data_IF_578585311729
#
_entry.id   IF_578585311729
#
_cell.length_a   1.000
_cell.length_b   1.000
_cell.length_c   1.000
_cell.angle_alpha   90.00
_cell.angle_beta   90.00
_cell.angle_gamma   90.00
#
_symmetry.space_group_name_H-M   'P 1'
#
loop_
_entity.id
_entity.type
_entity.pdbx_description
1 polymer ?
#
# COMPACT_ATOMS: atom_id res chain seq x y z
N UNK A 1 -0.34 -14.32 1.75
CA UNK A 1 0.06 -13.01 2.91
C UNK A 1 0.77 -11.97 2.40
N UNK A 2 0.58 -10.98 2.14
CA UNK A 2 1.04 -9.87 1.46
C UNK A 2 1.62 -8.79 2.81
N UNK A 3 2.91 -9.10 3.16
CA UNK A 3 3.25 -8.59 4.54
C UNK A 3 3.36 -7.43 4.53
N UNK A 4 3.79 -6.79 3.37
CA UNK A 4 3.98 -5.41 2.93
C UNK A 4 2.27 -4.77 3.30
N UNK A 5 1.02 -5.16 3.21
CA UNK A 5 -0.15 -4.38 3.13
C UNK A 5 -0.51 -2.90 3.66
N UNK A 6 0.16 -2.71 5.16
CA UNK A 6 0.24 -1.63 5.75
C UNK A 6 1.06 -0.55 5.03
N UNK A 7 2.34 -1.16 5.12
CA UNK A 7 2.92 -0.21 3.85
C UNK A 7 2.66 -0.10 2.82
N UNK A 8 2.04 -0.26 2.14
CA UNK A 8 1.43 0.08 0.71
C UNK A 8 0.11 0.99 1.18
N UNK A 9 -0.70 0.79 2.73
CA UNK A 9 -1.36 2.11 2.41
C UNK A 9 -1.13 3.35 3.21
N UNK A 10 0.53 2.97 3.29
CA UNK A 10 1.02 4.46 3.52
C UNK A 10 1.99 5.49 2.17
N UNK A 11 1.89 4.16 0.82
CA UNK A 11 2.52 4.28 -0.13
C UNK A 11 1.87 6.05 -1.01
N UNK A 12 3.21 6.65 -1.38
CA UNK A 12 2.58 8.01 -2.12
C UNK A 12 1.70 7.56 -3.58
N UNK A 13 0.54 8.37 -3.10
CA UNK A 13 -0.60 8.45 -3.90
C UNK A 13 0.02 8.11 -5.57
N UNK A 14 0.53 8.67 -6.15
CA UNK A 14 1.61 8.01 -7.44
C UNK A 14 1.92 6.93 -7.75
N UNK A 15 2.78 6.01 -6.78
CA UNK A 15 2.78 5.19 -6.56
C UNK A 15 1.61 4.11 -6.86
N UNK A 16 0.46 4.42 -6.01
CA UNK A 16 -0.54 3.90 -5.84
C UNK A 16 -1.30 3.89 -7.46
N UNK A 17 -1.16 5.21 -7.80
CA UNK A 17 -2.18 5.51 -9.38
C UNK A 17 -0.81 4.34 -10.22
N UNK A 18 0.34 4.72 -10.10
CA UNK A 18 1.31 3.31 -11.20
C UNK A 18 0.29 2.04 -11.19
N UNK A 19 0.21 1.09 -9.94
CA UNK A 19 0.15 0.33 -9.99
C UNK A 19 -1.58 0.16 -10.55
N UNK A 20 -2.69 0.69 -10.04
CA UNK A 20 -3.88 0.93 -10.69
C UNK A 20 -3.57 0.65 -12.24
N UNK A 21 -2.60 1.24 -12.70
CA UNK A 21 -2.61 1.05 -14.73
C UNK A 21 -2.09 0.12 -14.76
N UNK A 22 -1.11 -0.39 -14.24
CA UNK A 22 -0.16 -1.58 -14.56
C UNK A 22 -1.55 -2.74 -14.20
N UNK A 23 -2.55 -2.75 -13.45
CA UNK A 23 -3.45 -3.52 -13.13
C UNK A 23 -4.13 -3.83 -14.40
N UNK A 24 -4.80 -2.47 -14.56
CA UNK A 24 -5.88 -1.97 -15.92
C UNK A 24 -4.90 -2.48 -17.62
N UNK A 25 -3.71 -2.52 -17.21
CA UNK A 25 -3.02 -2.78 -18.50
C UNK A 25 -2.95 -4.37 -18.69
N UNK A 26 -3.09 -4.92 -17.89
CA UNK A 26 -2.81 -6.81 -17.97
C UNK A 26 -4.38 -7.37 -17.87
N UNK A 27 -4.83 -6.23 -17.26
CA UNK A 27 -6.46 -7.15 -17.36
C UNK A 27 -6.61 -7.20 -18.94
N UNK A 28 -6.91 -5.91 -19.56
CA UNK A 28 -7.01 -5.89 -20.86
C UNK A 28 -6.13 -6.79 -21.82
N UNK A 29 -4.96 -6.92 -21.95
CA UNK A 29 -3.45 -7.79 -22.26
C UNK A 29 -4.17 -8.97 -21.94
N UNK A 30 -4.57 -9.47 -20.95
CA UNK A 30 -5.50 -11.06 -20.88
C UNK A 30 -6.57 -11.69 -21.65
N UNK A 31 -7.33 -10.20 -21.59
CA UNK A 31 -8.52 -10.28 -22.84
C UNK A 31 -8.61 -9.92 -23.84
N UNK A 32 -7.14 -9.66 -24.57
CA UNK A 32 -7.23 -8.81 -25.78
C UNK A 32 -8.00 -7.55 -26.01
N UNK A 33 -8.60 -7.11 -25.19
CA UNK A 33 -9.65 -6.48 -25.46
C UNK A 33 -8.78 -5.08 -25.90
N UNK A 34 -10.12 -4.40 -26.71
CA UNK A 34 -9.82 -3.31 -27.47
C UNK A 34 -10.18 -2.27 -26.43
N UNK A 35 -9.32 -1.10 -26.99
CA UNK A 35 -8.84 0.26 -25.92
C UNK A 35 -10.41 0.94 -25.54
N UNK A 36 -11.49 0.95 -26.18
CA UNK A 36 -13.44 1.31 -26.13
C UNK A 36 -13.38 0.94 -24.77
N UNK A 37 -12.88 -0.59 -24.55
CA UNK A 37 -13.65 -1.48 -23.64
C UNK A 37 -13.57 -0.64 -22.38
N UNK A 38 -14.69 0.00 -21.60
CA UNK A 38 -14.49 0.55 -20.40
C UNK A 38 -13.62 -0.33 -19.17
N UNK A 39 -12.78 0.56 -18.47
CA UNK A 39 -12.67 -0.79 -17.81
C UNK A 39 -12.89 -1.06 -16.53
N UNK A 40 -14.43 -0.60 -16.13
CA UNK A 40 -15.16 -1.49 -15.00
C UNK A 40 -15.55 -2.46 -15.17
N UNK A 41 -16.16 -2.78 -16.76
CA UNK A 41 -16.64 -3.87 -17.42
C UNK A 41 -15.60 -5.31 -17.60
N UNK A 42 -14.22 -4.92 -17.87
CA UNK A 42 -12.83 -5.83 -17.56
C UNK A 42 -12.88 -6.61 -15.87
N UNK A 43 -13.15 -5.35 -15.25
CA UNK A 43 -13.31 -6.03 -13.63
C UNK A 43 -14.69 -6.87 -13.43
N UNK A 44 -15.79 -6.65 -13.91
CA UNK A 44 -16.46 -6.75 -13.74
C UNK A 44 -16.61 -8.35 -14.50
N UNK A 45 -16.65 -8.49 -15.69
CA UNK A 45 -16.19 -9.96 -16.46
C UNK A 45 -15.42 -11.06 -15.81
N UNK A 46 -14.16 -10.39 -15.36
CA UNK A 46 -13.34 -10.77 -14.26
C UNK A 46 -13.79 -11.16 -12.94
N UNK A 47 -14.72 -10.70 -12.85
CA UNK A 47 -14.53 -10.23 -11.08
C UNK A 47 -13.39 -10.18 -10.14
N UNK A 48 -12.84 -8.97 -10.45
CA UNK A 48 -11.81 -8.83 -10.40
C UNK A 48 -11.72 -7.88 -9.60
N UNK A 49 -11.50 -6.83 -8.00
CA UNK A 49 -11.45 -5.78 -7.40
C UNK A 49 -10.57 -5.11 -8.06
N UNK A 50 -10.26 -3.55 -7.88
CA UNK A 50 -9.36 -3.09 -7.98
C UNK A 50 -8.58 -3.00 -6.97
N UNK A 51 -7.08 -2.44 -7.88
CA UNK A 51 -6.13 -3.28 -6.33
C UNK A 51 -6.24 -1.62 -5.48
N UNK A 52 -6.99 -0.42 -5.86
CA UNK A 52 -7.18 0.12 -4.49
C UNK A 52 -7.67 -0.08 -3.56
N UNK A 53 -9.27 -0.80 -3.97
CA UNK A 53 -10.27 -0.96 -2.95
C UNK A 53 -9.61 -2.59 -2.33
N UNK A 54 -8.85 -3.50 -3.22
CA UNK A 54 -8.52 -4.42 -2.49
C UNK A 54 -7.16 -4.15 -1.29
N UNK A 55 -6.55 -3.20 -1.44
CA UNK A 55 -4.93 -2.44 -0.46
C UNK A 55 -6.10 -2.16 0.74
N UNK A 56 -7.30 -1.03 0.33
CA UNK A 56 -7.93 -0.66 1.57
C UNK A 56 -8.62 -1.33 2.31
N UNK A 57 -9.17 -2.69 1.92
CA UNK A 57 -9.78 -3.66 2.70
C UNK A 57 -8.58 -4.96 3.05
N UNK A 58 -7.76 -4.61 2.54
CA UNK A 58 -6.72 -5.59 3.24
C UNK A 58 -5.97 -4.74 4.42
N UNK A 59 -5.74 -3.42 4.15
CA UNK A 59 -5.16 -2.47 5.23
C UNK A 59 -6.09 -1.96 6.66
N UNK A 60 -7.72 -2.05 6.36
CA UNK A 60 -8.45 -1.64 7.60
C UNK A 60 -8.16 -3.39 8.26
N UNK A 61 -8.15 -4.23 7.26
CA UNK A 61 -8.44 -6.09 8.00
C UNK A 61 -7.02 -5.95 8.85
N UNK A 62 -6.19 -6.02 8.61
CA UNK A 62 -4.89 -5.59 8.96
C UNK A 62 -4.80 -5.08 10.88
N UNK A 63 -5.30 -3.33 10.63
CA UNK A 63 -5.31 -2.75 11.56
C UNK A 63 -6.52 -3.07 12.67
N UNK A 64 -7.42 -3.62 12.49
CA UNK A 64 -8.54 -4.19 13.04
C UNK A 64 -7.96 -5.74 13.94
N UNK A 65 -7.06 -6.15 13.41
CA UNK A 65 -5.94 -7.42 13.88
C UNK A 65 -5.06 -6.80 15.15
N UNK A 66 -4.33 -5.72 14.58
CA UNK A 66 -3.28 -5.07 15.56
C UNK A 66 -3.63 -5.28 17.07
N UNK A 67 -5.08 -5.57 17.69
CA UNK A 67 -5.62 -5.64 18.93
C UNK A 67 -5.34 -6.39 19.56
N UNK A 68 -5.54 -7.72 18.65
CA UNK A 68 -5.62 -9.05 19.20
C UNK A 68 -4.18 -9.45 18.53
N UNK A 69 -3.27 -9.08 18.24
CA UNK A 69 -1.56 -9.62 18.24
C UNK A 69 -0.89 -9.21 19.82
N UNK A 70 -0.50 -10.28 20.24
CA UNK A 70 0.32 -10.32 21.61
C UNK A 70 2.05 -9.62 20.92
N UNK A 71 2.03 -8.23 20.42
CA UNK A 71 3.10 -7.54 20.18
C UNK A 71 3.18 -6.18 19.93
N UNK A 72 3.64 -5.79 20.99
CA UNK A 72 3.87 -4.39 21.62
C UNK A 72 4.65 -3.17 20.76
N UNK A 73 5.49 -3.67 19.50
CA UNK A 73 5.79 -2.68 18.72
C UNK A 73 4.59 -2.58 17.65
N UNK A 74 3.54 -3.67 17.20
CA UNK A 74 2.42 -3.36 16.81
C UNK A 74 1.17 -2.35 17.63
N UNK A 75 1.44 -2.73 18.14
CA UNK A 75 0.33 -1.91 19.54
C UNK A 75 0.41 0.08 19.13
N UNK A 76 1.84 0.59 19.10
CA UNK A 76 1.59 1.77 19.26
C UNK A 76 1.44 2.43 17.58
N UNK A 77 1.18 1.52 16.89
CA UNK A 77 0.95 2.19 16.00
C UNK A 77 -0.46 3.50 15.60
N UNK A 78 -0.08 4.32 15.07
CA UNK A 78 -1.24 4.80 14.85
C UNK A 78 -2.68 4.15 14.00
N UNK A 79 -3.98 4.42 14.27
CA UNK A 79 -5.15 4.22 13.55
C UNK A 79 -5.44 5.04 12.60
N UNK A 80 -5.18 4.02 11.68
CA UNK A 80 -5.99 4.25 10.23
C UNK A 80 -6.76 4.64 9.77
N UNK A 81 -6.76 5.83 9.17
CA UNK A 81 -7.78 6.38 9.02
C UNK A 81 -7.51 7.02 7.37
N UNK A 82 -8.46 6.26 6.60
CA UNK A 82 -8.31 6.60 5.11
C UNK A 82 -8.73 7.47 4.75
N UNK A 83 -9.50 8.46 5.20
CA UNK A 83 -9.92 9.84 4.95
C UNK A 83 -8.89 10.90 5.06
N UNK A 84 -8.41 10.64 6.06
CA UNK A 84 -7.22 11.68 5.61
C UNK A 84 -5.85 11.55 5.08
N UNK A 85 -5.75 12.29 3.97
CA UNK A 85 -4.73 12.77 2.91
C UNK A 85 -3.71 12.85 3.78
N UNK A 86 -2.48 11.80 4.42
CA UNK A 86 -2.11 12.11 5.26
C UNK A 86 -0.41 12.32 4.62
N UNK A 87 -0.68 14.10 5.18
CA UNK A 87 0.97 14.38 4.83
C UNK A 87 1.93 13.86 6.03
N UNK A 88 1.45 13.33 7.05
CA UNK A 88 2.57 12.44 7.49
C UNK A 88 3.54 11.88 6.82
N UNK A 89 4.71 13.00 6.58
CA UNK A 89 5.69 12.31 6.29
C UNK A 89 6.30 11.00 6.23
N UNK A 90 6.31 9.67 4.79
CA UNK A 90 6.50 8.19 5.25
C UNK A 90 6.98 7.84 6.53
N UNK A 91 6.62 6.65 6.71
CA UNK A 91 7.05 5.62 7.40
C UNK A 91 7.96 6.33 8.20
N UNK A 92 9.63 6.16 7.04
CA UNK A 92 10.82 6.97 7.27
C UNK A 92 10.99 8.24 8.65
N UNK A 93 9.72 9.53 8.42
CA UNK A 93 9.80 10.53 8.92
C UNK A 93 9.13 10.28 10.31
N UNK A 94 8.21 9.41 10.27
CA UNK A 94 7.41 9.27 11.83
C UNK A 94 8.46 8.36 12.31
N UNK A 95 9.08 7.60 12.08
CA UNK A 95 10.47 6.70 12.87
C UNK A 95 11.27 7.69 13.41
N UNK A 96 11.45 9.04 12.99
CA UNK A 96 12.21 10.36 13.39
C UNK A 96 12.32 10.79 14.67
N UNK A 97 10.93 10.31 15.34
CA UNK A 97 11.26 10.59 16.67
C UNK A 97 11.69 9.68 18.06
N UNK A 98 11.87 8.12 17.78
CA UNK A 98 11.69 6.74 18.27
C UNK A 98 13.31 6.17 18.23
N UNK A 99 13.92 6.75 17.09
CA UNK A 99 15.39 6.15 17.16
C UNK A 99 16.56 6.81 17.22
N UNK A 100 16.66 7.50 18.38
CA UNK A 100 17.43 8.22 18.35
C UNK A 100 19.64 7.86 18.31
N UNK A 101 19.23 5.98 17.99
CA UNK A 101 20.36 5.10 18.60
C UNK A 101 20.43 3.90 17.48
N UNK A 102 20.47 4.16 16.24
CA UNK A 102 21.09 3.50 15.13
C UNK A 102 21.80 3.76 14.43
N UNK A 103 23.04 2.79 14.36
CA UNK A 103 24.21 3.30 13.82
C UNK A 103 24.37 3.43 12.29
N UNK A 104 24.49 4.56 11.53
CA UNK A 104 24.61 4.80 10.05
C UNK A 104 25.37 4.23 9.53
N UNK A 105 25.00 3.14 8.84
CA UNK A 105 25.81 2.24 7.80
C UNK A 105 26.39 3.34 6.51
N UNK A 106 27.25 4.17 6.81
CA UNK A 106 27.93 4.89 5.06
C UNK A 106 27.52 4.06 4.15
N UNK A 107 27.34 4.44 2.88
CA UNK A 107 27.11 4.15 1.95
C UNK A 107 28.58 4.00 1.24
N UNK A 108 29.17 3.29 1.81
CA UNK A 108 30.48 3.17 0.63
C UNK A 108 29.96 3.30 -0.83
N UNK A 109 30.72 4.60 -1.57
CA UNK A 109 30.50 4.58 -3.27
C UNK A 109 31.69 3.86 -3.19
N UNK A 110 32.08 3.01 -4.04
CA UNK A 110 32.95 2.83 -4.98
C UNK A 110 33.65 3.91 -5.90
N UNK A 111 34.57 4.32 -6.23
CA UNK A 111 35.28 5.19 -7.21
C UNK A 111 35.05 3.90 -8.34
#
# INVERSE_FOLDING_TARGET
MLYASPIWASAATTHLKRLHVFQNIHLRKMLNAPWFVRNEVLHNDLKIEPILEFLKKQSFNFFNRIPQIPNESLQQLPAYDASIASSQKRPRAALGHSYVHFPVLKRLRAH
#
